data_IF_190570007296
#
_entry.id   IF_190570007296
#
_cell.length_a   1.000
_cell.length_b   1.000
_cell.length_c   1.000
_cell.angle_alpha   90.00
_cell.angle_beta   90.00
_cell.angle_gamma   90.00
#
_symmetry.space_group_name_H-M   'P 1'
#
loop_
_entity.id
_entity.type
_entity.pdbx_description
1 polymer ?
#
# COMPACT_ATOMS: atom_id res chain seq x y z
N UNK A 1 -3.45 9.00 -13.10
CA UNK A 1 -3.61 9.09 -11.56
C UNK A 1 -3.25 7.30 -11.42
N UNK A 2 -2.87 6.84 -10.31
CA UNK A 2 -2.16 5.52 -9.56
C UNK A 2 -3.14 5.77 -8.21
N UNK A 3 -4.02 4.87 -8.38
CA UNK A 3 -5.12 4.43 -7.07
C UNK A 3 -4.23 3.05 -6.65
N UNK A 4 -4.12 2.51 -5.45
CA UNK A 4 -3.61 1.66 -4.57
C UNK A 4 -4.71 1.67 -3.51
N UNK A 5 -5.73 0.35 -3.64
CA UNK A 5 -6.12 -0.02 -2.80
C UNK A 5 -5.70 -1.66 -2.32
N UNK A 6 -5.86 -1.43 -0.78
CA UNK A 6 -5.72 -3.03 -0.05
C UNK A 6 -6.80 -3.61 0.89
N UNK A 7 -6.99 -4.43 1.02
CA UNK A 7 -7.67 -5.40 2.11
C UNK A 7 -6.57 -6.15 3.19
N UNK A 8 -6.48 -5.59 4.24
CA UNK A 8 -5.73 -6.59 5.08
C UNK A 8 -6.73 -6.49 6.72
N UNK A 9 -6.87 -7.52 6.95
CA UNK A 9 -7.26 -8.05 7.97
C UNK A 9 -6.52 -7.14 9.52
N UNK A 10 -5.40 -7.37 9.97
CA UNK A 10 -5.04 -7.31 10.67
C UNK A 10 -4.32 -5.65 11.02
N UNK A 11 -4.65 -4.92 12.49
CA UNK A 11 -5.05 -3.58 12.35
C UNK A 11 -3.35 -3.02 12.38
N UNK A 12 -1.97 -3.55 13.15
CA UNK A 12 -0.96 -3.33 13.18
C UNK A 12 -0.60 -3.69 11.82
N UNK A 13 -1.18 -5.09 11.14
CA UNK A 13 -0.19 -4.22 10.01
C UNK A 13 -0.49 -3.87 8.43
N UNK A 14 -2.03 -2.96 8.48
CA UNK A 14 -3.01 -2.47 7.99
C UNK A 14 -2.37 -1.37 8.49
N UNK A 15 -2.08 -0.76 9.44
CA UNK A 15 -1.18 0.85 9.83
C UNK A 15 -0.48 0.95 9.27
N UNK A 16 0.53 -0.24 9.38
CA UNK A 16 2.00 0.00 8.79
C UNK A 16 2.08 0.49 7.45
N UNK A 17 0.95 -0.57 6.72
CA UNK A 17 1.15 -0.16 5.57
C UNK A 17 0.42 1.41 4.99
N UNK A 18 -0.70 1.34 5.69
CA UNK A 18 -1.15 2.84 5.54
C UNK A 18 -0.06 4.04 5.47
N UNK A 19 0.75 3.70 6.94
CA UNK A 19 1.98 4.74 7.50
C UNK A 19 2.86 4.60 5.75
N UNK A 20 3.27 3.85 5.09
CA UNK A 20 3.92 3.62 4.28
C UNK A 20 3.63 4.03 3.03
N UNK A 21 2.23 3.65 2.73
CA UNK A 21 1.72 4.59 1.44
C UNK A 21 1.66 6.16 1.76
N UNK A 22 1.20 6.67 2.69
CA UNK A 22 0.89 8.12 2.52
C UNK A 22 2.06 8.98 2.21
N UNK A 23 3.43 8.22 2.39
CA UNK A 23 5.00 9.05 1.95
C UNK A 23 4.46 9.24 0.18
N UNK A 24 3.68 8.65 -0.45
CA UNK A 24 3.73 8.78 -1.81
C UNK A 24 2.60 9.25 -2.48
N UNK A 25 1.14 9.97 -1.51
CA UNK A 25 0.01 10.55 -1.67
C UNK A 25 -0.75 10.65 -0.75
N UNK A 26 -2.09 10.40 -0.89
CA UNK A 26 -3.07 10.83 -0.38
C UNK A 26 -4.26 9.83 0.04
N UNK A 27 -4.69 9.24 1.05
CA UNK A 27 -6.12 9.27 1.08
C UNK A 27 -7.24 9.89 0.67
N UNK A 28 -7.85 9.15 -0.62
CA UNK A 28 -9.38 9.29 -0.72
C UNK A 28 -10.42 8.50 -0.38
N UNK A 29 -10.08 7.48 0.20
CA UNK A 29 -11.14 7.10 1.23
C UNK A 29 -10.33 6.04 2.05
N UNK A 30 -10.99 5.08 2.93
CA UNK A 30 -10.72 4.15 3.89
C UNK A 30 -9.84 2.98 3.56
N UNK A 31 -8.78 2.87 2.60
CA UNK A 31 -7.86 1.85 2.81
C UNK A 31 -7.66 2.12 0.84
N UNK A 32 -7.99 3.14 0.22
CA UNK A 32 -7.96 3.79 -0.75
C UNK A 32 -7.27 5.17 -0.65
N UNK A 33 -6.15 5.25 -1.65
CA UNK A 33 -5.13 6.29 -1.60
C UNK A 33 -4.75 6.84 -3.32
N UNK A 34 -4.66 7.62 -3.39
CA UNK A 34 -3.82 8.12 -4.83
C UNK A 34 -2.34 8.49 -4.16
N UNK A 35 -1.81 7.92 -5.21
CA UNK A 35 -0.07 8.46 -5.16
C UNK A 35 0.27 9.12 -6.22
N UNK A 36 1.21 9.35 -5.99
CA UNK A 36 1.82 10.50 -7.44
C UNK A 36 1.99 9.36 -8.67
N UNK A 37 1.85 10.36 -9.53
CA UNK A 37 1.84 9.62 -10.97
C UNK A 37 3.15 9.62 -11.65
N UNK A 38 3.91 8.93 -11.02
CA UNK A 38 5.26 8.36 -11.45
C UNK A 38 5.54 6.83 -11.26
N UNK A 39 6.03 6.96 -12.80
CA UNK A 39 6.79 5.18 -13.08
C UNK A 39 7.79 4.70 -11.86
N UNK A 40 8.73 5.57 -11.60
CA UNK A 40 9.51 5.60 -10.69
C UNK A 40 9.18 5.22 -9.11
N UNK A 41 8.34 5.89 -8.55
CA UNK A 41 7.57 5.22 -7.20
C UNK A 41 6.85 4.13 -7.45
N UNK A 42 5.95 4.23 -8.67
CA UNK A 42 5.22 3.12 -8.43
C UNK A 42 6.29 1.76 -8.28
N UNK A 43 7.21 1.84 -9.41
CA UNK A 43 8.14 0.60 -9.31
C UNK A 43 8.80 0.72 -7.81
N UNK A 44 9.04 1.32 -7.01
CA UNK A 44 9.86 1.08 -5.35
C UNK A 44 8.31 0.65 -4.32
N UNK A 45 7.30 0.74 -4.89
CA UNK A 45 5.90 0.46 -4.35
C UNK A 45 5.91 -0.89 -4.43
N UNK A 46 5.92 -1.43 -5.57
CA UNK A 46 5.54 -2.52 -6.06
C UNK A 46 6.94 -3.49 -5.53
N UNK A 47 7.71 -3.09 -5.43
CA UNK A 47 9.20 -4.16 -5.38
C UNK A 47 8.90 -3.76 -3.82
N UNK A 48 8.75 -2.99 -2.92
CA UNK A 48 8.59 -2.81 -1.23
C UNK A 48 7.38 -4.14 -0.51
N UNK A 49 6.53 -3.74 -2.02
CA UNK A 49 5.12 -4.81 -1.50
C UNK A 49 5.81 -6.20 -1.24
N UNK A 50 6.44 -6.42 -2.23
CA UNK A 50 6.63 -7.78 -2.94
C UNK A 50 7.66 -8.46 -1.84
N UNK A 51 8.94 -7.10 -1.54
CA UNK A 51 10.39 -7.77 -0.45
C UNK A 51 9.66 -7.42 0.67
N UNK A 52 8.81 -6.44 1.57
CA UNK A 52 8.57 -6.84 2.55
C UNK A 52 7.05 -6.40 3.09
N UNK A 53 6.21 -6.11 2.81
CA UNK A 53 4.55 -6.44 3.32
C UNK A 53 3.78 -7.88 2.60
N UNK A 54 4.31 -8.34 1.49
CA UNK A 54 4.09 -9.80 1.41
C UNK A 54 4.28 -10.70 2.79
N UNK A 55 5.62 -10.19 2.98
CA UNK A 55 5.82 -11.60 4.23
C UNK A 55 5.17 -11.73 5.63
N UNK A 56 4.16 -10.62 5.58
CA UNK A 56 3.90 -10.09 6.73
C UNK A 56 2.29 -10.37 6.60
N UNK A 57 1.72 -10.30 4.77
CA UNK A 57 0.46 -10.62 5.06
C UNK A 57 0.25 -11.70 5.04
N UNK A 58 -1.29 -11.91 5.31
CA UNK A 58 -2.12 -12.99 5.68
C UNK A 58 -2.60 -13.42 4.31
N UNK A 59 -3.02 -14.83 3.86
CA UNK A 59 -3.51 -14.91 2.61
C UNK A 59 -4.72 -14.62 2.28
N UNK A 60 -5.25 -14.24 3.12
CA UNK A 60 -7.05 -13.08 3.04
C UNK A 60 -6.50 -12.05 2.65
N UNK A 61 -5.48 -11.49 2.61
CA UNK A 61 -5.11 -9.85 2.72
C UNK A 61 -4.57 -9.25 0.95
N UNK A 62 -5.17 -8.67 0.39
CA UNK A 62 -4.86 -8.18 -0.82
C UNK A 62 -4.33 -6.73 -0.54
N UNK A 63 -3.99 -6.11 -2.03
CA UNK A 63 -3.22 -5.05 -2.23
C UNK A 63 -3.62 -4.43 -3.63
#
# INVERSE_FOLDING_TARGET
MIIISYDIFDDRKRSKFSKYIKRFGHMLQYSVYEIDNSERILNNIIADINNKFLKMFDQSDSV
#
